data_IF_545022413720
#
_entry.id   IF_545022413720
#
_cell.length_a   1.000
_cell.length_b   1.000
_cell.length_c   1.000
_cell.angle_alpha   90.00
_cell.angle_beta   90.00
_cell.angle_gamma   90.00
#
_symmetry.space_group_name_H-M   'P 1'
#
loop_
_entity.id
_entity.type
_entity.pdbx_description
1 polymer ?
#
# COMPACT_ATOMS: atom_id res chain seq x y z
N UNK A 1 -7.76 25.07 4.39
CA UNK A 1 -8.29 24.51 5.58
C UNK A 1 -8.47 23.24 5.22
N UNK A 2 -7.30 22.75 6.63
CA UNK A 2 -7.21 21.17 6.56
C UNK A 2 -9.04 20.04 6.75
N UNK A 3 -9.18 19.55 6.31
CA UNK A 3 -10.49 18.88 6.06
C UNK A 3 -10.37 18.10 7.78
N UNK A 4 -11.35 18.44 8.98
CA UNK A 4 -11.38 17.68 9.64
C UNK A 4 -12.00 16.15 9.69
N UNK A 5 -11.26 15.66 10.84
CA UNK A 5 -11.10 14.21 10.70
C UNK A 5 -13.28 13.69 10.60
N UNK A 6 -13.66 14.28 11.30
CA UNK A 6 -15.15 13.63 10.63
C UNK A 6 -15.91 13.98 9.60
N UNK A 7 -15.70 15.63 8.75
CA UNK A 7 -15.91 15.10 7.32
C UNK A 7 -15.08 14.14 6.93
N UNK A 8 -13.79 13.70 6.94
CA UNK A 8 -12.96 13.00 6.01
C UNK A 8 -13.80 11.39 6.38
N UNK A 9 -13.91 11.09 7.80
CA UNK A 9 -14.59 10.11 8.04
C UNK A 9 -16.18 10.26 7.12
N UNK A 10 -16.88 10.99 7.16
CA UNK A 10 -18.14 10.95 6.56
C UNK A 10 -17.62 10.68 4.38
N UNK A 11 -16.80 11.14 4.37
CA UNK A 11 -16.26 11.21 3.07
C UNK A 11 -15.92 10.05 3.08
N UNK A 12 -15.22 9.14 3.92
CA UNK A 12 -14.57 7.57 3.32
C UNK A 12 -15.62 6.45 4.07
N UNK A 13 -17.30 7.07 4.09
CA UNK A 13 -18.44 6.15 4.86
C UNK A 13 -18.80 5.81 3.61
N UNK A 14 -18.61 6.66 2.18
CA UNK A 14 -19.62 5.94 1.15
C UNK A 14 -18.84 4.75 1.04
N UNK A 15 -19.86 4.12 0.36
CA UNK A 15 -19.89 2.60 -0.50
C UNK A 15 -18.27 2.55 -1.23
N UNK A 16 -18.19 3.58 -2.34
CA UNK A 16 -16.94 3.99 -3.06
C UNK A 16 -16.63 5.41 -3.03
N UNK A 17 -15.69 5.48 -2.46
CA UNK A 17 -15.60 7.01 -1.87
C UNK A 17 -14.95 7.42 -3.33
N UNK A 18 -14.94 8.77 -3.49
CA UNK A 18 -14.23 9.19 -5.05
C UNK A 18 -13.19 9.50 -4.32
N UNK A 19 -12.00 8.70 -4.80
CA UNK A 19 -11.11 8.80 -4.62
C UNK A 19 -9.52 9.79 -4.89
N UNK A 20 -10.48 9.97 -6.03
CA UNK A 20 -9.36 11.40 -7.35
C UNK A 20 -10.34 12.67 -6.77
N UNK A 21 -11.35 12.85 -6.45
CA UNK A 21 -12.07 14.24 -6.33
C UNK A 21 -11.42 14.62 -4.60
N UNK A 22 -11.46 13.34 -3.38
CA UNK A 22 -10.38 13.50 -2.19
C UNK A 22 -8.98 13.99 -2.31
N UNK A 23 -8.26 13.20 -3.08
CA UNK A 23 -7.20 13.82 -3.97
C UNK A 23 -6.24 14.75 -4.13
N UNK A 24 -7.86 15.53 -5.09
CA UNK A 24 -7.47 16.42 -5.80
C UNK A 24 -7.69 17.74 -4.09
N UNK A 25 -8.67 17.44 -3.28
CA UNK A 25 -9.06 18.41 -2.00
C UNK A 25 -7.80 18.53 -0.83
N UNK A 26 -7.11 17.61 -0.63
CA UNK A 26 -6.34 16.97 0.53
C UNK A 26 -4.83 17.49 -0.42
N UNK A 27 -4.19 17.94 1.09
CA UNK A 27 -2.75 18.36 0.88
C UNK A 27 -1.69 17.62 2.00
N UNK A 28 -0.28 17.58 1.91
CA UNK A 28 0.45 17.00 3.34
C UNK A 28 -0.29 17.23 4.55
N UNK A 29 -1.08 18.63 4.61
CA UNK A 29 -1.25 19.26 5.56
C UNK A 29 -3.00 18.53 6.63
N UNK A 30 -3.19 17.62 5.30
CA UNK A 30 -4.44 16.84 6.37
C UNK A 30 -3.85 15.19 6.02
N UNK A 31 -2.74 14.70 6.34
CA UNK A 31 -2.32 13.34 6.41
C UNK A 31 -2.05 13.48 7.70
N UNK A 32 -2.56 14.49 8.80
CA UNK A 32 -2.71 13.74 10.35
C UNK A 32 -4.32 13.45 10.60
N UNK A 33 -5.18 13.78 9.50
CA UNK A 33 -6.37 13.38 10.00
C UNK A 33 -6.55 12.25 9.45
N UNK A 34 -5.94 11.49 7.88
CA UNK A 34 -6.13 10.51 7.53
C UNK A 34 -5.11 9.56 8.31
N UNK A 35 -4.13 10.20 9.39
CA UNK A 35 -3.61 8.44 9.85
C UNK A 35 -4.20 8.77 10.95
N UNK A 36 -5.45 9.25 11.15
CA UNK A 36 -6.09 9.30 12.95
C UNK A 36 -7.26 7.96 12.30
N UNK A 37 -8.09 8.11 10.85
CA UNK A 37 -8.88 7.60 10.68
C UNK A 37 -8.18 5.65 10.32
N UNK A 38 -6.99 5.78 9.76
CA UNK A 38 -5.87 4.63 9.18
C UNK A 38 -5.84 3.99 10.44
N UNK A 39 -5.94 4.19 11.65
CA UNK A 39 -5.56 4.20 13.05
C UNK A 39 -7.14 3.68 13.58
N UNK A 40 -8.39 3.97 13.48
CA UNK A 40 -9.28 3.56 13.60
C UNK A 40 -10.01 1.95 13.69
N UNK A 41 -10.54 1.86 14.89
CA UNK A 41 -10.93 -0.14 14.69
C UNK A 41 -11.64 0.01 13.98
N UNK A 42 -12.72 0.57 13.47
CA UNK A 42 -12.95 0.37 11.80
C UNK A 42 -12.59 0.12 10.47
N UNK A 43 -12.20 -1.32 10.65
CA UNK A 43 -11.42 -1.30 9.65
C UNK A 43 -11.66 -1.09 8.10
N UNK A 44 -13.13 -0.82 7.94
CA UNK A 44 -13.44 -0.69 6.89
C UNK A 44 -12.89 1.30 6.16
N UNK A 45 -13.40 2.15 7.16
CA UNK A 45 -12.87 3.37 7.43
C UNK A 45 -10.87 3.61 7.11
N UNK A 46 -10.24 2.76 8.32
CA UNK A 46 -8.99 2.44 7.92
C UNK A 46 -8.32 2.31 7.21
N UNK A 47 -9.15 0.82 6.51
CA UNK A 47 -8.69 0.85 4.72
C UNK A 47 -8.95 1.68 3.99
N UNK A 48 -9.56 2.55 3.98
CA UNK A 48 -9.93 3.50 2.78
C UNK A 48 -9.39 4.61 2.96
N UNK A 49 -8.87 4.83 4.53
CA UNK A 49 -8.03 5.84 4.83
C UNK A 49 -6.51 5.90 4.34
N UNK A 50 -6.11 4.12 4.87
CA UNK A 50 -4.73 4.06 3.85
C UNK A 50 -4.55 4.06 2.42
N UNK A 51 -5.77 3.69 1.85
CA UNK A 51 -5.66 4.23 0.91
C UNK A 51 -5.64 5.32 -0.05
N UNK A 52 -6.30 6.24 0.95
CA UNK A 52 -6.28 7.79 0.33
C UNK A 52 -5.19 8.34 0.65
N UNK A 53 -4.06 8.08 2.14
CA UNK A 53 -3.05 8.19 2.48
C UNK A 53 -1.83 8.03 1.51
N UNK A 54 -2.22 6.88 0.27
CA UNK A 54 -1.14 6.85 -0.50
C UNK A 54 -0.91 7.44 -1.91
N UNK A 55 -2.29 8.53 -2.09
CA UNK A 55 -2.18 9.57 -2.94
C UNK A 55 -1.98 10.62 -2.69
N UNK A 56 -1.35 11.22 -1.27
CA UNK A 56 -1.42 12.29 -0.92
C UNK A 56 0.25 12.40 -0.67
N UNK A 57 1.19 13.60 -0.68
CA UNK A 57 2.43 13.66 -0.15
C UNK A 57 2.75 13.59 1.08
N UNK A 58 3.72 12.37 1.69
CA UNK A 58 3.80 12.95 2.95
C UNK A 58 2.82 11.34 3.66
N UNK A 59 1.78 10.78 2.91
CA UNK A 59 1.28 9.58 3.49
C UNK A 59 2.02 8.25 3.66
N UNK A 60 3.06 8.53 2.55
CA UNK A 60 3.96 6.80 2.96
C UNK A 60 4.06 6.33 4.13
N UNK A 61 4.16 6.92 4.84
CA UNK A 61 4.14 6.68 6.57
C UNK A 61 3.03 6.06 7.21
N UNK A 62 1.85 6.15 6.67
CA UNK A 62 0.80 5.91 6.92
C UNK A 62 0.32 4.08 6.28
N UNK A 63 0.70 4.18 5.00
CA UNK A 63 0.56 3.47 4.38
C UNK A 63 1.71 2.01 4.62
N UNK A 64 2.73 2.80 4.98
CA UNK A 64 4.10 2.02 5.28
C UNK A 64 3.68 1.14 7.32
N UNK A 65 3.09 2.03 8.42
CA UNK A 65 2.31 1.81 9.21
C UNK A 65 1.11 0.25 8.98
N UNK A 66 0.35 0.88 8.23
CA UNK A 66 -0.47 -0.35 7.38
C UNK A 66 -0.14 -1.99 7.15
N UNK A 67 0.55 -1.63 6.13
CA UNK A 67 1.61 -3.01 5.89
C UNK A 67 2.29 -4.15 6.75
N UNK A 68 2.76 -3.08 7.98
CA UNK A 68 2.90 -3.83 9.20
C UNK A 68 1.87 -4.14 9.64
N UNK A 69 0.78 -4.09 10.02
CA UNK A 69 -0.44 -4.29 10.92
C UNK A 69 -0.56 -6.00 10.88
N UNK A 70 -0.95 -7.19 11.45
CA UNK A 70 -1.42 -8.09 11.38
C UNK A 70 -2.72 -8.40 10.58
N UNK A 71 -3.58 -7.14 10.50
CA UNK A 71 -4.77 -7.06 9.91
C UNK A 71 -4.61 -7.26 8.14
N UNK A 72 -5.38 -8.22 7.45
CA UNK A 72 -5.16 -8.63 6.37
C UNK A 72 -5.91 -7.43 5.29
N UNK A 73 -6.97 -6.84 6.01
CA UNK A 73 -7.67 -5.93 5.12
C UNK A 73 -6.77 -4.40 5.11
N UNK A 74 -5.77 -4.36 5.76
CA UNK A 74 -4.96 -3.11 5.93
C UNK A 74 -3.73 -3.24 4.93
N UNK A 75 -3.30 -4.91 5.36
CA UNK A 75 -2.49 -5.19 4.38
C UNK A 75 -2.52 -5.06 2.76
N UNK A 76 -3.91 -5.06 2.51
CA UNK A 76 -4.19 -5.44 1.00
C UNK A 76 -4.91 -4.21 0.30
N UNK A 77 -5.10 -3.19 1.38
CA UNK A 77 -5.12 -1.28 1.23
C UNK A 77 -3.71 -1.19 1.07
N UNK A 78 -2.66 -1.06 1.96
CA UNK A 78 -1.17 -0.66 1.78
C UNK A 78 -0.51 -1.50 0.85
N UNK A 79 -0.72 -2.74 -0.14
CA UNK A 79 -0.78 -3.07 -1.57
C UNK A 79 -1.45 -2.53 -2.59
N UNK A 80 -2.68 -2.14 -2.31
CA UNK A 80 -2.92 -1.81 -3.63
C UNK A 80 -2.96 -0.02 -3.59
N UNK A 81 -2.02 0.57 -2.53
CA UNK A 81 -1.45 1.71 -2.57
C UNK A 81 -0.53 1.92 -2.87
N UNK A 82 0.59 1.16 -2.96
CA UNK A 82 1.72 1.34 -3.62
C UNK A 82 2.09 1.94 -5.19
N UNK A 83 1.61 1.48 -5.84
CA UNK A 83 1.57 2.47 -6.90
C UNK A 83 1.36 4.11 -6.83
N UNK A 84 0.67 4.68 -6.61
CA UNK A 84 0.73 6.01 -5.78
C UNK A 84 1.28 6.30 -5.10
N UNK A 85 2.67 5.46 -4.56
CA UNK A 85 3.56 6.02 -3.59
C UNK A 85 5.20 6.16 -4.95
N UNK A 86 5.75 7.38 -4.42
CA UNK A 86 7.13 7.57 -5.00
C UNK A 86 8.20 6.41 -4.84
N UNK A 87 8.80 5.97 -5.90
CA UNK A 87 9.56 4.61 -6.05
C UNK A 87 10.47 4.24 -4.75
N UNK A 88 11.21 5.67 -4.30
CA UNK A 88 12.01 5.41 -2.70
C UNK A 88 10.97 4.92 -1.88
N UNK A 89 9.92 5.65 -1.53
CA UNK A 89 8.80 5.36 -0.48
C UNK A 89 8.38 3.94 -0.88
N UNK A 90 7.81 3.38 -2.18
CA UNK A 90 7.32 1.62 -2.51
C UNK A 90 8.02 0.86 -2.25
N UNK A 91 9.21 0.82 -2.33
CA UNK A 91 9.87 -0.44 -1.91
C UNK A 91 10.21 -0.68 -0.69
N UNK A 92 10.37 0.06 0.50
CA UNK A 92 9.98 -0.34 2.24
C UNK A 92 8.71 -0.39 2.34
N UNK A 93 7.71 -0.52 1.81
CA UNK A 93 6.21 -0.97 1.96
C UNK A 93 6.23 -2.03 0.99
N UNK A 94 6.71 -2.39 0.04
CA UNK A 94 7.15 -3.45 0.03
C UNK A 94 7.23 -4.74 0.28
N UNK A 95 8.54 -4.20 0.62
CA UNK A 95 9.30 -5.20 1.67
C UNK A 95 8.48 -5.69 2.88
N UNK A 96 7.81 -4.84 3.51
CA UNK A 96 6.97 -5.35 4.59
C UNK A 96 5.83 -6.33 3.96
N UNK A 97 5.05 -6.59 2.91
CA UNK A 97 3.78 -7.20 2.60
C UNK A 97 4.52 -8.65 1.41
N UNK A 98 5.42 -8.61 1.49
CA UNK A 98 6.05 -9.85 0.47
C UNK A 98 6.74 -10.65 1.64
N UNK A 99 6.32 -12.28 1.04
CA UNK A 99 6.63 -12.83 1.80
C UNK A 99 6.04 -13.65 3.07
N UNK A 100 4.68 -12.64 3.52
CA UNK A 100 3.86 -13.08 4.41
C UNK A 100 3.03 -14.07 4.45
N UNK A 101 2.86 -14.51 3.09
CA UNK A 101 2.10 -15.63 3.49
C UNK A 101 0.58 -15.96 2.25
N UNK A 102 0.02 -14.46 2.36
CA UNK A 102 -0.82 -13.90 1.30
C UNK A 102 -0.49 -13.64 0.07
N UNK A 103 -0.95 -14.77 -0.90
CA UNK A 103 -0.89 -14.56 -1.99
C UNK A 103 -1.19 -13.99 -2.89
N UNK A 104 -2.93 -13.47 -2.64
CA UNK A 104 -3.47 -12.14 -3.01
C UNK A 104 -2.97 -11.07 -2.68
N UNK A 105 -2.33 -10.85 -1.58
CA UNK A 105 -1.65 -9.27 -1.24
C UNK A 105 -0.19 -9.00 -1.98
N UNK A 106 0.39 -10.55 -1.65
CA UNK A 106 1.87 -10.74 -2.49
C UNK A 106 1.78 -10.47 -3.81
N UNK A 107 0.51 -11.01 -4.84
CA UNK A 107 0.14 -10.46 -6.16
C UNK A 107 0.30 -9.42 -6.61
N UNK A 108 -0.67 -8.24 -5.70
CA UNK A 108 -0.78 -7.05 -5.76
C UNK A 108 0.23 -6.06 -5.96
N UNK A 109 1.01 -6.45 -4.85
CA UNK A 109 2.07 -5.72 -4.70
C UNK A 109 3.57 -5.88 -5.16
N UNK A 110 3.96 -7.28 -5.60
CA UNK A 110 4.77 -7.74 -7.31
C UNK A 110 4.12 -6.67 -8.29
N UNK A 111 2.36 -6.48 -8.41
CA UNK A 111 2.51 -5.85 -9.27
C UNK A 111 2.55 -4.01 -9.37
N UNK A 112 2.72 -3.20 -8.31
CA UNK A 112 2.93 -2.32 -7.98
C UNK A 112 4.50 -1.67 -8.63
N UNK A 113 5.95 -2.50 -8.18
CA UNK A 113 7.30 -2.68 -8.33
C UNK A 113 7.19 -2.29 -10.01
N UNK A 114 8.61 -1.27 -9.87
CA UNK A 114 9.22 -1.45 -10.60
C UNK A 114 10.31 -2.35 -11.28
N UNK A 115 10.81 -2.77 -12.69
CA UNK A 115 11.51 -3.65 -13.21
C UNK A 115 12.65 -3.56 -13.11
N UNK A 116 12.89 -2.40 -12.05
CA UNK A 116 14.39 -2.20 -11.54
C UNK A 116 14.85 -2.03 -10.16
N UNK A 117 14.28 -3.35 -9.03
CA UNK A 117 14.31 -3.11 -7.76
C UNK A 117 15.62 -2.71 -7.02
N UNK A 118 15.77 -1.90 -6.33
CA UNK A 118 16.79 -1.73 -5.26
C UNK A 118 17.57 -2.74 -4.59
N UNK A 119 18.61 -3.01 -4.26
CA UNK A 119 19.54 -3.94 -3.90
C UNK A 119 18.65 -4.79 -2.41
N UNK A 120 18.49 -4.66 -1.55
CA UNK A 120 17.17 -4.94 -0.69
C UNK A 120 16.03 -6.11 -0.97
N UNK A 121 15.23 -5.04 -1.97
CA UNK A 121 14.14 -6.01 -2.29
C UNK A 121 14.44 -6.82 -3.73
N UNK A 122 15.58 -6.57 -4.32
CA UNK A 122 15.88 -7.68 -5.29
C UNK A 122 16.37 -8.73 -4.51
N UNK A 123 17.03 -8.91 -3.44
CA UNK A 123 17.67 -9.94 -2.64
C UNK A 123 16.39 -10.76 -2.05
N UNK A 124 15.24 -10.25 -1.80
CA UNK A 124 13.43 -10.66 -1.22
C UNK A 124 12.96 -11.27 -2.13
N UNK A 125 13.18 -10.66 -3.53
CA UNK A 125 12.39 -11.38 -4.51
C UNK A 125 13.00 -12.61 -5.18
N UNK A 126 14.40 -12.64 -4.74
CA UNK A 126 15.80 -13.68 -5.62
C UNK A 126 15.07 -15.09 -4.77
N UNK A 127 14.54 -14.38 -3.16
CA UNK A 127 14.44 -15.80 -2.13
C UNK A 127 12.92 -16.21 -2.71
N UNK A 128 12.35 -14.78 -3.21
CA UNK A 128 11.02 -15.48 -2.90
C UNK A 128 10.55 -16.27 -4.42
N UNK A 129 11.47 -15.98 -5.41
CA UNK A 129 11.99 -16.81 -6.80
C UNK A 129 11.98 -18.53 -6.55
N UNK A 130 13.05 -18.61 -5.21
CA UNK A 130 13.37 -19.83 -5.49
C UNK A 130 12.40 -20.56 -4.52
N UNK A 131 12.17 -19.76 -3.66
CA UNK A 131 11.50 -20.75 -2.02
C UNK A 131 10.08 -20.12 -1.85
N UNK A 132 9.07 -19.83 -2.65
CA UNK A 132 7.83 -19.29 -2.57
C UNK A 132 6.95 -20.44 -2.87
N UNK A 133 6.28 -20.67 -1.66
CA UNK A 133 5.22 -21.93 -1.85
C UNK A 133 4.17 -21.97 -3.09
N UNK A 134 3.92 -20.81 -3.56
CA UNK A 134 3.20 -20.47 -4.71
C UNK A 134 3.89 -20.08 -6.14
N UNK A 135 3.71 -20.77 -6.83
CA UNK A 135 4.35 -20.73 -7.72
C UNK A 135 3.96 -19.69 -9.24
N UNK A 136 2.68 -18.89 -8.51
CA UNK A 136 2.48 -17.81 -9.11
C UNK A 136 3.54 -16.61 -8.70
N UNK A 137 3.69 -16.34 -7.41
CA UNK A 137 4.75 -15.64 -6.74
C UNK A 137 6.05 -15.76 -7.23
N UNK A 138 6.77 -17.04 -7.33
CA UNK A 138 7.84 -17.36 -7.91
C UNK A 138 7.71 -16.99 -9.02
N UNK A 139 7.17 -17.40 -9.81
CA UNK A 139 6.62 -16.46 -11.71
C UNK A 139 6.69 -15.13 -10.86
N UNK A 140 6.16 -14.62 -11.25
CA UNK A 140 5.97 -12.71 -11.00
C UNK A 140 7.35 -12.31 -10.05
N UNK A 141 7.93 -12.51 -9.57
CA UNK A 141 9.21 -12.38 -8.67
C UNK A 141 10.41 -12.47 -9.38
N UNK A 142 10.36 -13.49 -10.41
CA UNK A 142 11.52 -13.66 -11.32
C UNK A 142 11.19 -12.42 -12.36
N UNK A 143 9.94 -12.05 -12.78
CA UNK A 143 9.20 -11.38 -13.67
C UNK A 143 9.69 -9.82 -13.57
N UNK A 144 9.76 -9.53 -12.16
CA UNK A 144 10.16 -8.06 -11.66
C UNK A 144 11.93 -8.30 -11.95
N UNK A 145 12.58 -9.32 -11.32
CA UNK A 145 13.77 -9.22 -11.71
C UNK A 145 14.43 -9.24 -12.75
N UNK A 146 13.47 -9.68 -14.29
CA UNK A 146 14.12 -10.20 -15.15
C UNK A 146 13.66 -8.71 -16.30
N UNK A 147 12.66 -7.96 -15.78
CA UNK A 147 12.18 -6.73 -16.41
C UNK A 147 10.74 -7.34 -17.51
N UNK A 148 10.25 -8.69 -16.71
CA UNK A 148 9.46 -8.98 -18.05
C UNK A 148 7.89 -8.78 -17.57
N UNK A 149 7.31 -8.86 -19.13
CA UNK A 149 5.67 -8.34 -18.71
C UNK A 149 4.39 -9.57 -18.74
#
# INVERSE_FOLDING_TARGET
MPVTREELRLLLSNEEPDYAALAARLDATDVPAVAELAESDDVMIASKAVYTASLLPGGAEVVQRAAASADPVLQAASASGLRNLAPDRREPVAEMLLGRGDVAVEKVALRALDRSPGPRLAEKLQHLAEASDSDLIRDMSRDVLEGRD
#
